data_IF_802316584100
#
_entry.id   IF_802316584100
#
_cell.length_a   1.000
_cell.length_b   1.000
_cell.length_c   1.000
_cell.angle_alpha   90.00
_cell.angle_beta   90.00
_cell.angle_gamma   90.00
#
_symmetry.space_group_name_H-M   'P 1'
#
loop_
_entity.id
_entity.type
_entity.pdbx_description
1 polymer ?
#
# COMPACT_ATOMS: atom_id res chain seq x y z
N UNK A 1 6.01 -29.00 -4.83
CA UNK A 1 4.92 -29.42 -4.45
C UNK A 1 4.05 -28.56 -4.78
N UNK A 2 3.68 -27.72 -5.85
CA UNK A 2 2.88 -26.83 -6.17
C UNK A 2 1.53 -27.56 -6.92
N UNK A 3 0.35 -27.60 -5.92
CA UNK A 3 -1.34 -28.16 -6.31
C UNK A 3 -1.80 -27.32 -5.47
N UNK A 4 -3.42 -27.12 -5.78
CA UNK A 4 -4.49 -26.54 -4.81
C UNK A 4 -4.69 -25.19 -4.19
N UNK A 5 -4.89 -24.50 -4.74
CA UNK A 5 -6.30 -23.76 -4.58
C UNK A 5 -6.93 -22.57 -5.61
N UNK A 6 -7.96 -23.65 -6.72
CA UNK A 6 -8.69 -23.37 -7.60
C UNK A 6 -10.08 -23.04 -6.74
N UNK A 7 -10.04 -21.73 -6.29
CA UNK A 7 -11.30 -21.41 -5.75
C UNK A 7 -12.12 -20.99 -6.56
N UNK A 8 -13.37 -21.90 -6.18
CA UNK A 8 -14.68 -21.16 -7.42
C UNK A 8 -14.95 -20.12 -7.54
N UNK A 9 -14.44 -19.61 -9.07
CA UNK A 9 -15.02 -18.67 -9.13
C UNK A 9 -15.98 -18.15 -9.75
N UNK A 10 -16.82 -17.27 -9.22
CA UNK A 10 -18.08 -16.42 -9.40
C UNK A 10 -18.14 -16.60 -11.14
N UNK A 11 -19.03 -16.67 -11.98
CA UNK A 11 -19.06 -16.64 -13.50
C UNK A 11 -19.14 -15.02 -13.76
N UNK A 12 -19.12 -14.04 -12.80
CA UNK A 12 -19.26 -11.95 -13.19
C UNK A 12 -17.83 -11.75 -13.07
N UNK A 13 -17.06 -12.57 -12.87
CA UNK A 13 -15.12 -11.90 -12.18
C UNK A 13 -14.67 -12.68 -12.95
N UNK A 14 -14.79 -13.35 -14.51
CA UNK A 14 -14.36 -14.53 -15.78
C UNK A 14 -13.81 -13.28 -16.73
N UNK A 15 -14.34 -12.06 -16.91
CA UNK A 15 -14.05 -11.39 -18.16
C UNK A 15 -13.14 -10.59 -18.07
N UNK A 16 -12.48 -10.35 -16.64
CA UNK A 16 -11.00 -9.46 -16.46
C UNK A 16 -9.74 -10.07 -17.02
N UNK A 17 -9.67 -11.01 -17.53
CA UNK A 17 -8.27 -12.00 -17.90
C UNK A 17 -7.50 -11.69 -18.91
N UNK A 18 -7.95 -10.88 -20.22
CA UNK A 18 -7.09 -11.39 -21.08
C UNK A 18 -6.47 -9.51 -21.99
N UNK A 19 -6.84 -8.67 -21.50
CA UNK A 19 -6.38 -7.63 -21.87
C UNK A 19 -5.90 -6.36 -21.74
N UNK A 20 -5.10 -6.05 -20.22
CA UNK A 20 -4.37 -4.92 -19.68
C UNK A 20 -5.33 -4.62 -18.64
N UNK A 21 -5.41 -4.89 -17.18
CA UNK A 21 -6.14 -5.15 -16.23
C UNK A 21 -6.56 -3.38 -16.26
N UNK A 22 -7.79 -3.39 -15.73
CA UNK A 22 -8.40 -2.66 -15.40
C UNK A 22 -9.36 -2.83 -14.38
N UNK A 23 -9.27 -2.16 -12.98
CA UNK A 23 -9.92 -2.57 -11.84
C UNK A 23 -10.98 -1.45 -11.69
N UNK A 24 -11.85 -1.94 -12.17
CA UNK A 24 -13.22 -0.74 -12.01
C UNK A 24 -13.24 -0.65 -10.44
N UNK A 25 -12.57 0.65 -9.41
CA UNK A 25 -12.71 1.24 -8.13
C UNK A 25 -14.14 1.90 -8.47
N UNK A 26 -15.40 1.50 -7.49
CA UNK A 26 -16.22 2.40 -6.95
C UNK A 26 -16.21 2.01 -5.41
N UNK A 27 -15.52 3.41 -5.20
CA UNK A 27 -15.50 3.50 -3.17
C UNK A 27 -16.23 4.58 -3.07
N UNK A 28 -16.70 4.50 -1.83
CA UNK A 28 -17.18 5.55 -1.09
C UNK A 28 -16.18 6.05 -0.27
N UNK A 29 -15.81 7.77 -0.58
CA UNK A 29 -14.89 8.69 0.02
C UNK A 29 -15.94 9.73 0.91
N UNK A 30 -14.99 10.23 1.96
CA UNK A 30 -15.78 11.69 2.47
C UNK A 30 -15.84 12.46 1.65
N UNK A 31 -15.50 12.11 0.22
CA UNK A 31 -16.07 13.21 -0.59
C UNK A 31 -17.29 12.91 -1.35
N UNK A 32 -17.62 11.87 -1.03
CA UNK A 32 -18.33 10.76 -2.48
C UNK A 32 -18.04 9.79 -2.76
N UNK A 33 -18.81 9.39 -3.79
CA UNK A 33 -18.16 8.24 -4.49
C UNK A 33 -17.11 8.16 -5.50
N UNK A 34 -15.87 7.91 -5.25
CA UNK A 34 -14.93 7.91 -6.33
C UNK A 34 -15.37 6.98 -7.12
N UNK A 35 -15.32 6.83 -8.30
CA UNK A 35 -14.99 5.84 -9.14
C UNK A 35 -14.12 5.85 -10.19
N UNK A 36 -13.23 4.72 -10.74
CA UNK A 36 -12.40 4.53 -11.70
C UNK A 36 -11.68 3.52 -12.25
N UNK A 37 -10.99 3.67 -13.65
CA UNK A 37 -10.51 2.29 -13.40
C UNK A 37 -8.95 2.51 -13.66
N UNK A 38 -8.36 1.53 -12.79
CA UNK A 38 -6.75 1.57 -12.84
C UNK A 38 -6.34 0.66 -13.65
N UNK A 39 -5.34 0.63 -14.01
CA UNK A 39 -4.20 -0.70 -15.00
C UNK A 39 -3.22 -0.78 -14.10
N UNK A 40 -3.00 -2.01 -13.45
CA UNK A 40 -1.98 -2.54 -12.65
C UNK A 40 -0.89 -2.56 -13.39
N UNK A 41 0.37 -2.49 -13.38
CA UNK A 41 1.19 -3.07 -14.43
C UNK A 41 2.01 -4.25 -14.47
N UNK A 42 1.54 -4.78 -13.41
CA UNK A 42 1.87 -6.40 -13.15
C UNK A 42 0.73 -7.48 -12.43
N UNK A 43 1.24 -8.56 -12.78
CA UNK A 43 -0.04 -9.69 -12.51
C UNK A 43 0.32 -9.97 -10.40
N UNK A 44 1.85 -9.24 -9.96
CA UNK A 44 1.26 -9.68 -8.51
C UNK A 44 -0.07 -9.46 -8.37
N UNK A 45 -1.05 -8.30 -8.64
CA UNK A 45 -2.04 -8.37 -8.15
C UNK A 45 -2.94 -9.55 -8.12
N UNK A 46 -3.01 -10.65 -8.64
CA UNK A 46 -3.47 -11.72 -9.19
C UNK A 46 -3.20 -12.49 -8.01
N UNK A 47 -2.02 -12.57 -7.27
CA UNK A 47 -1.03 -13.20 -5.88
C UNK A 47 -2.32 -13.36 -4.59
N UNK A 48 -2.75 -12.17 -4.69
CA UNK A 48 -3.41 -11.32 -3.31
C UNK A 48 -4.95 -11.36 -3.81
N UNK A 49 -5.41 -11.27 -4.82
CA UNK A 49 -6.57 -11.25 -5.21
C UNK A 49 -7.44 -12.22 -4.73
N UNK A 50 -6.99 -13.79 -4.58
CA UNK A 50 -7.49 -15.03 -3.75
C UNK A 50 -7.75 -14.92 -2.69
N UNK A 51 -7.26 -13.90 -1.81
CA UNK A 51 -6.88 -14.18 -0.19
C UNK A 51 -8.46 -13.84 0.11
N UNK A 52 -8.79 -13.96 1.89
CA UNK A 52 -9.97 -13.44 2.01
C UNK A 52 -9.97 -11.76 2.43
N UNK A 53 -8.48 -11.52 2.35
CA UNK A 53 -8.16 -9.96 3.01
C UNK A 53 -7.18 -9.66 2.17
N UNK A 54 -7.24 -8.57 1.45
CA UNK A 54 -5.91 -8.11 0.66
C UNK A 54 -5.82 -6.73 0.71
N UNK A 55 -4.82 -5.77 0.50
CA UNK A 55 -4.69 -4.65 0.22
C UNK A 55 -3.84 -4.40 -0.89
N UNK A 56 -3.93 -3.03 -1.60
CA UNK A 56 -3.47 -2.68 -2.67
C UNK A 56 -3.16 -1.61 -2.46
N UNK A 57 -1.52 -0.81 -2.35
CA UNK A 57 -1.34 0.34 -1.99
C UNK A 57 -0.50 1.21 -3.66
N UNK A 58 -1.17 2.18 -3.83
CA UNK A 58 -0.42 2.74 -4.96
C UNK A 58 0.27 4.29 -4.92
N UNK A 59 2.01 4.49 -4.89
CA UNK A 59 2.30 5.32 -4.38
C UNK A 59 2.01 6.68 -5.18
N UNK A 60 2.32 6.35 -6.55
CA UNK A 60 2.29 7.60 -7.94
C UNK A 60 0.51 7.96 -7.25
N UNK A 61 -0.19 7.61 -6.96
CA UNK A 61 -1.36 8.15 -6.77
C UNK A 61 -1.95 8.36 -5.39
N UNK A 62 -1.48 8.02 -3.95
CA UNK A 62 -1.76 8.13 -2.65
C UNK A 62 -2.30 7.33 -1.89
N UNK A 63 -2.91 6.01 -3.06
CA UNK A 63 -4.09 5.37 -2.81
C UNK A 63 -4.32 3.65 -2.20
N UNK A 64 -5.02 3.86 -1.30
CA UNK A 64 -4.42 2.67 -0.48
C UNK A 64 -6.24 2.09 -1.38
N UNK A 65 -6.36 0.38 -1.32
CA UNK A 65 -7.18 -0.12 -1.72
C UNK A 65 -7.79 -1.77 -1.34
N UNK A 66 -8.79 -1.55 -0.40
CA UNK A 66 -9.04 -2.58 0.60
C UNK A 66 -9.43 -4.09 -0.14
N UNK A 67 -9.57 -4.99 -0.42
CA UNK A 67 -10.15 -6.05 -0.51
C UNK A 67 -10.76 -6.84 -0.09
N UNK A 68 -11.75 -7.82 -0.23
CA UNK A 68 -12.53 -8.88 0.43
C UNK A 68 -12.88 -10.23 -0.89
N UNK A 69 -11.85 -11.58 -0.46
CA UNK A 69 -12.44 -12.20 -1.96
C UNK A 69 -12.40 -11.93 -2.70
N UNK A 70 -11.69 -10.49 -3.06
CA UNK A 70 -11.47 -10.32 -4.77
C UNK A 70 -11.74 -9.47 -5.01
N UNK A 71 -13.23 -8.67 -4.50
CA UNK A 71 -13.86 -7.72 -4.44
C UNK A 71 -13.32 -6.38 -3.85
N UNK A 72 -13.39 -4.91 -4.22
CA UNK A 72 -12.69 -4.06 -3.21
C UNK A 72 -14.03 -3.50 -2.89
N UNK A 73 -13.22 -3.19 -1.82
CA UNK A 73 -14.67 -3.40 -0.19
C UNK A 73 -14.21 -1.86 0.32
N UNK A 74 -13.20 -1.18 0.02
CA UNK A 74 -12.90 0.41 0.27
C UNK A 74 -11.65 1.06 -0.36
N UNK A 75 -11.14 2.13 -0.96
CA UNK A 75 -10.37 2.88 -0.73
C UNK A 75 -10.34 4.21 -0.21
N UNK A 76 -9.37 4.31 0.15
CA UNK A 76 -8.80 5.69 0.46
C UNK A 76 -7.43 6.58 0.24
N UNK A 77 -7.22 7.59 0.82
CA UNK A 77 -5.93 8.42 -0.01
C UNK A 77 -5.41 8.27 1.94
N UNK A 78 -4.13 8.55 1.09
CA UNK A 78 -2.53 8.42 2.11
C UNK A 78 -1.30 9.34 2.00
N UNK A 79 -0.79 9.79 3.26
CA UNK A 79 0.21 10.68 2.90
C UNK A 79 1.26 9.75 3.00
N UNK A 80 2.19 10.47 2.33
CA UNK A 80 3.80 9.43 2.36
C UNK A 80 4.45 10.23 3.18
N UNK A 81 5.91 10.27 3.03
CA UNK A 81 7.21 10.54 3.45
C UNK A 81 7.39 11.58 1.71
N UNK A 82 8.55 12.48 1.93
CA UNK A 82 8.91 13.47 0.85
C UNK A 82 9.59 12.53 -0.40
N UNK A 83 10.31 11.21 0.73
CA UNK A 83 10.95 10.56 -0.96
C UNK A 83 9.73 9.30 -1.01
N UNK A 84 8.70 9.09 -0.95
CA UNK A 84 7.60 8.65 -1.74
C UNK A 84 7.57 8.25 -3.17
N UNK A 85 7.89 9.15 -4.32
CA UNK A 85 8.16 8.93 -5.25
C UNK A 85 9.52 9.06 -5.96
N UNK A 86 10.67 8.77 -5.41
CA UNK A 86 11.58 8.65 -5.53
C UNK A 86 12.22 7.01 -6.01
N UNK A 87 10.94 6.24 -5.95
CA UNK A 87 11.70 4.18 -6.19
C UNK A 87 11.84 4.18 -4.51
N UNK A 88 12.11 2.99 -4.93
CA UNK A 88 11.70 2.06 -3.61
C UNK A 88 12.96 1.82 -1.96
N UNK A 89 12.22 1.57 -1.06
CA UNK A 89 13.15 1.80 0.11
C UNK A 89 14.60 0.59 0.14
N UNK A 90 15.76 1.49 -0.16
CA UNK A 90 16.85 0.51 -0.25
C UNK A 90 17.42 0.58 0.66
N UNK A 91 17.86 1.59 2.11
CA UNK A 91 18.50 1.89 3.37
C UNK A 91 17.85 2.48 4.34
N UNK A 92 18.08 2.35 5.22
CA UNK A 92 17.55 2.90 6.98
C UNK A 92 18.24 4.29 6.11
N UNK A 93 17.16 5.59 6.91
CA UNK A 93 16.47 6.75 6.73
C UNK A 93 16.80 7.56 5.62
N UNK A 94 16.86 6.56 4.36
CA UNK A 94 16.29 7.12 3.12
C UNK A 94 14.69 7.61 2.95
N UNK A 95 13.88 7.48 3.82
CA UNK A 95 12.75 8.27 4.06
C UNK A 95 11.67 7.73 3.30
N UNK A 96 12.48 6.39 2.06
CA UNK A 96 11.29 5.94 1.17
C UNK A 96 10.33 4.91 1.76
N UNK A 97 9.21 4.22 1.37
CA UNK A 97 8.63 3.39 1.48
C UNK A 97 8.97 2.40 0.68
N UNK A 98 9.18 0.84 1.15
CA UNK A 98 9.14 -0.03 -0.13
C UNK A 98 8.08 -0.52 -0.85
N UNK A 99 8.73 -1.07 -2.33
CA UNK A 99 7.54 -1.49 -3.16
C UNK A 99 7.69 -3.36 -2.94
N UNK A 100 6.39 -3.54 -3.06
CA UNK A 100 6.40 -5.72 -3.15
C UNK A 100 5.16 -5.84 -2.39
N UNK A 101 5.25 -6.85 -2.55
CA UNK A 101 4.37 -7.80 -1.36
C UNK A 101 4.67 -8.28 -0.13
N UNK A 102 3.99 -7.87 0.87
CA UNK A 102 4.59 -7.95 2.31
C UNK A 102 2.88 -8.39 2.87
N UNK A 103 3.24 -8.54 4.53
CA UNK A 103 2.05 -8.51 5.07
C UNK A 103 1.74 -7.62 6.16
N UNK A 104 0.77 -7.37 6.90
CA UNK A 104 0.28 -6.78 7.42
C UNK A 104 0.25 -7.39 9.15
N UNK A 105 0.10 -6.58 9.85
CA UNK A 105 0.30 -7.06 11.33
C UNK A 105 -0.18 -6.07 12.32
N UNK A 106 -1.34 -6.14 13.28
CA UNK A 106 -1.72 -5.27 13.81
C UNK A 106 -0.52 -4.86 15.08
N UNK A 107 -0.40 -3.49 15.50
CA UNK A 107 0.70 -3.12 16.92
C UNK A 107 -0.26 -2.87 18.02
N UNK A 108 -0.13 -2.94 18.76
CA UNK A 108 -0.89 -1.93 20.44
C UNK A 108 0.06 -0.76 20.30
N UNK A 109 1.40 -0.89 19.95
CA UNK A 109 2.82 0.50 20.44
C UNK A 109 2.68 1.42 19.48
N UNK A 110 2.64 2.73 19.72
CA UNK A 110 3.33 3.01 18.37
C UNK A 110 2.77 4.63 19.28
N UNK A 111 3.92 5.90 18.69
CA UNK A 111 3.28 7.07 18.74
C UNK A 111 2.33 7.62 18.77
N UNK A 112 2.27 6.80 16.95
CA UNK A 112 0.60 6.67 16.13
C UNK A 112 -0.47 6.53 16.27
N UNK A 113 -1.86 6.45 16.06
CA UNK A 113 -2.55 5.46 16.37
C UNK A 113 -3.47 4.60 15.51
N UNK A 114 -3.63 3.51 16.18
CA UNK A 114 -4.10 2.73 15.07
C UNK A 114 -2.99 2.13 13.97
N UNK A 115 -1.93 1.93 14.51
CA UNK A 115 -0.39 1.28 14.17
C UNK A 115 -0.43 -0.64 13.77
N UNK A 116 -0.15 -0.50 12.14
CA UNK A 116 -0.36 -1.69 11.03
C UNK A 116 0.90 -1.90 10.44
N UNK A 117 1.84 -2.72 10.82
CA UNK A 117 3.11 -3.02 10.80
C UNK A 117 3.08 -4.02 9.60
N UNK A 118 4.03 -3.43 8.79
CA UNK A 118 4.16 -4.15 7.02
C UNK A 118 5.40 -4.82 7.85
N UNK A 119 5.78 -6.22 7.50
CA UNK A 119 6.63 -6.85 7.55
C UNK A 119 7.93 -6.95 6.53
N UNK A 120 8.34 -5.72 6.54
CA UNK A 120 9.44 -4.89 5.71
C UNK A 120 10.87 -5.22 6.85
N UNK A 121 12.00 -5.36 6.13
CA UNK A 121 12.14 -5.77 4.79
C UNK A 121 11.69 -7.14 4.39
N UNK A 122 11.59 -7.50 3.16
CA UNK A 122 10.96 -8.18 2.44
C UNK A 122 11.95 -9.68 1.36
N UNK A 123 11.62 -10.73 1.70
CA UNK A 123 13.39 -11.38 1.15
C UNK A 123 13.70 -10.87 -0.66
N UNK A 124 12.82 -10.43 -1.41
CA UNK A 124 13.13 -9.69 -2.96
C UNK A 124 14.29 -8.31 -2.18
N UNK A 125 14.05 -7.63 -0.89
CA UNK A 125 14.64 -6.48 -0.82
C UNK A 125 15.73 -7.08 -0.36
N UNK A 126 15.71 -8.15 0.58
CA UNK A 126 16.89 -8.90 1.15
C UNK A 126 18.18 -9.53 -0.28
N UNK A 127 17.61 -9.82 -1.02
CA UNK A 127 18.49 -10.39 -2.19
C UNK A 127 18.76 -9.33 -2.82
N UNK A 128 17.95 -8.34 -3.58
CA UNK A 128 18.43 -7.24 -3.85
C UNK A 128 19.90 -6.36 -3.26
N UNK A 129 19.54 -6.15 -1.95
CA UNK A 129 20.68 -5.63 -0.98
C UNK A 129 21.94 -6.25 -0.46
N UNK A 130 21.80 -7.81 -0.83
CA UNK A 130 23.13 -8.78 -0.69
C UNK A 130 23.71 -8.59 -1.89
N UNK A 131 23.03 -8.45 -3.15
CA UNK A 131 23.81 -8.45 -4.61
C UNK A 131 24.98 -7.13 -4.77
N UNK A 132 23.88 -5.94 -4.31
CA UNK A 132 24.36 -4.76 -3.60
C UNK A 132 25.26 -4.36 -2.83
N UNK A 133 25.76 -5.47 -2.07
CA UNK A 133 26.38 -5.48 -0.95
C UNK A 133 26.21 -5.02 0.53
N UNK A 134 25.15 -3.99 0.27
CA UNK A 134 24.83 -3.50 1.51
C UNK A 134 24.38 -4.23 2.87
N UNK A 135 24.11 -5.62 2.55
CA UNK A 135 24.02 -6.31 4.10
C UNK A 135 24.25 -7.64 3.82
N UNK A 136 24.76 -7.83 4.90
CA UNK A 136 25.68 -9.88 5.15
C UNK A 136 24.52 -10.75 4.52
N UNK A 137 25.42 -11.80 4.16
CA UNK A 137 24.68 -12.94 3.77
C UNK A 137 23.67 -13.48 5.44
N UNK A 138 24.92 -13.01 6.11
CA UNK A 138 24.14 -13.28 7.71
C UNK A 138 22.71 -12.77 7.75
N UNK A 139 22.61 -11.25 7.47
CA UNK A 139 21.90 -10.89 7.63
C UNK A 139 20.26 -11.21 6.54
N UNK A 140 20.81 -11.44 5.59
CA UNK A 140 20.04 -12.42 4.30
C UNK A 140 19.01 -12.76 5.02
N UNK A 141 20.03 -14.17 5.60
CA UNK A 141 19.30 -15.29 5.88
C UNK A 141 18.27 -15.53 7.21
N UNK A 142 18.19 -13.98 7.77
CA UNK A 142 17.79 -13.93 8.89
C UNK A 142 16.60 -13.70 8.40
N UNK A 143 16.61 -12.50 7.53
CA UNK A 143 15.11 -12.29 6.94
C UNK A 143 14.15 -13.14 6.32
N UNK A 144 15.43 -14.21 5.34
CA UNK A 144 14.38 -14.74 4.02
C UNK A 144 13.75 -16.15 5.12
N UNK A 145 14.32 -16.33 6.57
CA UNK A 145 14.37 -17.76 7.82
C UNK A 145 12.53 -16.88 8.23
N UNK A 146 12.97 -15.86 8.51
CA UNK A 146 11.52 -15.31 9.21
C UNK A 146 10.28 -15.15 7.95
N UNK A 147 10.36 -15.04 6.89
CA UNK A 147 9.21 -14.86 6.12
C UNK A 147 9.05 -16.54 5.54
N UNK A 148 10.03 -17.53 5.64
CA UNK A 148 9.57 -18.48 5.62
C UNK A 148 8.56 -19.61 6.60
N UNK A 149 9.14 -18.90 7.71
CA UNK A 149 8.71 -19.22 9.63
C UNK A 149 7.09 -18.29 9.46
N UNK A 150 7.06 -17.54 8.85
CA UNK A 150 5.63 -16.73 8.85
C UNK A 150 5.48 -15.65 10.21
N UNK A 151 7.37 -15.06 10.51
CA UNK A 151 7.67 -14.58 11.85
C UNK A 151 7.96 -13.11 11.42
N UNK A 152 7.55 -12.13 11.88
CA UNK A 152 8.84 -10.94 11.72
C UNK A 152 9.58 -10.59 11.22
N UNK A 153 10.46 -10.39 9.90
CA UNK A 153 12.13 -10.06 9.97
C UNK A 153 12.40 -8.90 10.76
N UNK A 154 13.83 -9.14 11.10
CA UNK A 154 14.57 -8.20 12.28
C UNK A 154 13.83 -6.67 11.55
N UNK A 155 13.66 -5.84 12.35
CA UNK A 155 12.95 -4.44 12.28
C UNK A 155 14.28 -3.65 12.60
N UNK A 156 15.34 -4.13 13.02
CA UNK A 156 16.41 -3.43 13.00
C UNK A 156 17.57 -3.67 12.17
N UNK A 157 17.06 -3.74 10.90
CA UNK A 157 18.59 -3.95 9.47
C UNK A 157 19.00 -2.84 8.92
N UNK A 158 20.32 -2.69 8.22
CA UNK A 158 20.71 -1.66 7.11
C UNK A 158 19.53 -1.62 6.46
N UNK A 159 18.78 -2.07 6.30
CA UNK A 159 17.82 -1.89 4.86
C UNK A 159 17.03 -0.94 5.55
N UNK A 160 16.72 -0.74 7.51
CA UNK A 160 15.51 -0.15 8.26
C UNK A 160 14.70 -0.86 8.89
N UNK A 161 13.27 -0.88 8.50
CA UNK A 161 12.41 -1.55 9.69
C UNK A 161 11.34 -0.58 10.00
N UNK A 162 10.42 -1.16 10.66
CA UNK A 162 8.83 -0.25 11.22
C UNK A 162 8.73 0.83 10.50
N UNK A 163 8.14 0.09 9.25
CA UNK A 163 7.25 0.57 8.44
C UNK A 163 5.70 0.79 8.94
N UNK A 164 5.52 1.43 9.17
CA UNK A 164 3.86 1.48 9.77
C UNK A 164 2.85 2.25 8.39
N UNK A 165 1.74 1.34 8.95
CA UNK A 165 0.34 2.35 8.07
C UNK A 165 -0.65 2.57 9.33
N UNK A 166 -0.84 3.90 9.31
CA UNK A 166 -0.79 4.43 11.02
C UNK A 166 -2.10 5.95 10.68
N UNK A 167 -2.71 5.95 11.67
CA UNK A 167 -3.37 7.31 11.42
C UNK A 167 -2.54 8.84 12.33
N UNK A 168 -2.74 10.06 12.03
CA UNK A 168 -2.47 11.39 12.44
C UNK A 168 -2.44 11.12 13.81
N UNK A 169 -1.28 12.09 14.75
CA UNK A 169 -1.16 12.03 16.33
C UNK A 169 -2.36 12.35 16.90
N UNK A 170 -2.84 13.73 16.20
CA UNK A 170 -3.91 14.63 16.54
C UNK A 170 -4.95 14.81 16.73
N UNK A 171 -5.75 13.80 16.41
CA UNK A 171 -7.66 14.18 16.32
C UNK A 171 -7.63 15.30 15.78
N UNK A 172 -7.90 16.01 17.18
CA UNK A 172 -8.35 17.32 17.05
C UNK A 172 -8.12 18.50 16.52
N UNK A 173 -6.79 18.42 16.23
CA UNK A 173 -6.01 19.61 15.52
C UNK A 173 -6.23 19.51 14.16
N UNK A 174 -7.00 18.83 13.76
CA UNK A 174 -6.96 18.54 12.23
C UNK A 174 -8.19 18.18 11.72
N UNK A 175 -9.10 19.05 12.01
CA UNK A 175 -10.46 19.71 11.65
C UNK A 175 -10.63 20.07 10.07
N UNK A 176 -10.20 19.37 9.11
CA UNK A 176 -10.58 20.27 7.72
C UNK A 176 -9.99 20.06 6.41
N UNK A 177 -10.21 19.51 5.16
CA UNK A 177 -10.05 19.43 3.88
C UNK A 177 -9.01 19.78 3.51
N UNK A 178 -8.16 18.60 2.96
CA UNK A 178 -6.86 18.79 1.83
C UNK A 178 -5.66 19.55 2.14
N UNK A 179 -5.66 19.80 3.74
CA UNK A 179 -4.88 20.77 4.02
C UNK A 179 -3.84 22.01 3.56
N UNK A 180 -4.91 22.96 2.65
CA UNK A 180 -4.59 23.70 1.35
C UNK A 180 -3.79 22.63 0.10
N UNK A 181 -4.77 22.00 -0.03
CA UNK A 181 -4.32 21.13 -1.99
C UNK A 181 -3.45 20.53 -1.59
N UNK A 182 -2.56 19.97 -0.64
CA UNK A 182 -0.69 19.51 -1.11
C UNK A 182 -0.96 18.12 0.24
N UNK A 183 -1.02 16.93 -0.77
CA UNK A 183 -0.56 16.19 0.27
C UNK A 183 0.74 16.05 0.87
N UNK A 184 0.84 16.55 1.83
CA UNK A 184 2.21 17.00 3.07
C UNK A 184 2.87 15.42 3.52
N UNK A 185 3.97 15.24 2.73
CA UNK A 185 4.21 14.49 3.31
C UNK A 185 5.81 13.68 4.14
N UNK A 186 4.84 13.84 5.28
CA UNK A 186 5.62 13.82 6.43
C UNK A 186 6.51 12.83 6.97
N UNK A 187 6.03 11.22 6.49
CA UNK A 187 6.71 10.20 7.47
C UNK A 187 8.01 9.87 6.83
N UNK A 188 9.01 9.09 8.03
CA UNK A 188 10.00 8.43 7.51
C UNK A 188 10.17 7.36 6.27
N UNK A 189 8.52 7.09 5.67
CA UNK A 189 8.20 5.89 4.26
C UNK A 189 7.54 5.18 5.15
N UNK A 190 6.78 5.67 6.06
CA UNK A 190 5.68 5.29 6.51
C UNK A 190 3.49 5.52 5.60
N UNK A 191 2.64 4.99 5.99
CA UNK A 191 1.68 5.18 4.70
C UNK A 191 0.73 5.94 6.23
N UNK A 192 0.31 7.05 6.16
CA UNK A 192 -0.54 7.94 6.74
C UNK A 192 -1.94 8.36 6.26
N UNK A 193 -2.78 7.43 6.07
CA UNK A 193 -4.15 7.89 5.88
C UNK A 193 -4.88 8.16 6.89
N UNK A 194 -6.04 9.20 6.98
CA UNK A 194 -7.03 9.77 7.92
C UNK A 194 -7.50 8.67 9.17
N UNK A 195 -7.42 9.49 10.43
CA UNK A 195 -7.36 8.75 11.53
C UNK A 195 -8.58 7.76 11.35
N UNK A 196 -9.90 7.94 10.67
CA UNK A 196 -11.28 7.05 10.33
C UNK A 196 -10.71 5.87 9.73
N UNK A 197 -10.10 6.23 8.39
CA UNK A 197 -9.45 5.25 7.49
C UNK A 197 -8.42 4.19 8.23
N UNK A 198 -7.68 4.44 8.64
CA UNK A 198 -5.93 4.30 9.66
C UNK A 198 -7.18 3.00 10.52
N UNK A 199 -8.49 3.55 11.41
CA UNK A 199 -8.99 3.21 12.44
C UNK A 199 -10.12 1.81 11.52
N UNK A 200 -10.66 2.48 10.93
CA UNK A 200 -10.82 0.85 10.21
C UNK A 200 -10.25 -0.21 9.66
N UNK A 201 -9.11 0.12 8.85
CA UNK A 201 -8.06 -0.75 8.17
C UNK A 201 -7.62 -1.27 9.50
N UNK A 202 -7.06 -1.00 10.40
CA UNK A 202 -6.37 -1.80 11.68
C UNK A 202 -7.64 -2.39 12.38
N UNK A 203 -8.91 -2.32 12.04
CA UNK A 203 -9.75 -2.85 12.73
C UNK A 203 -10.18 -4.16 11.52
N UNK A 204 -10.05 -4.02 10.35
CA UNK A 204 -10.61 -4.51 9.71
C UNK A 204 -9.29 -5.83 8.78
N UNK A 205 -8.04 -5.45 9.60
CA UNK A 205 -7.24 -6.34 8.89
C UNK A 205 -6.97 -7.79 9.33
N UNK A 206 -6.06 -8.91 9.38
CA UNK A 206 -5.79 -9.68 10.37
C UNK A 206 -4.51 -9.69 10.13
N UNK A 207 -3.16 -10.33 11.29
CA UNK A 207 -2.29 -10.62 11.12
C UNK A 207 -1.93 -11.53 10.08
N UNK A 208 -1.25 -11.61 9.14
CA UNK A 208 -1.23 -11.66 7.81
C UNK A 208 -1.49 -11.15 6.78
N UNK A 209 -2.64 -10.25 6.79
CA UNK A 209 -3.23 -9.98 5.52
C UNK A 209 -2.12 -9.30 4.49
N UNK A 210 -1.66 -9.93 3.31
CA UNK A 210 -1.36 -9.27 2.47
C UNK A 210 -1.66 -7.74 1.72
N UNK A 211 -0.66 -7.33 1.52
CA UNK A 211 -0.61 -5.93 1.16
C UNK A 211 0.47 -6.03 0.34
N UNK A 212 -0.03 -5.68 -1.71
CA UNK A 212 1.15 -5.09 -2.36
C UNK A 212 1.61 -3.91 -2.80
N UNK A 213 2.18 -3.89 -2.62
CA UNK A 213 2.59 -1.82 -2.74
C UNK A 213 3.40 -2.04 -3.81
N UNK A 214 2.96 -0.79 -4.98
CA UNK A 214 3.12 -0.72 -6.16
C UNK A 214 4.17 0.96 -5.95
N UNK A 215 5.02 1.17 -7.11
CA UNK A 215 5.25 2.38 -7.20
C UNK A 215 4.54 3.33 -7.95
N UNK A 216 4.09 2.95 -9.09
CA UNK A 216 3.04 3.17 -10.14
C UNK A 216 1.92 2.23 -10.77
N UNK A 217 0.99 3.06 -11.05
CA UNK A 217 -0.53 2.60 -11.91
C UNK A 217 -0.78 3.75 -13.36
N UNK A 218 -1.38 3.23 -13.79
CA UNK A 218 -2.33 3.69 -14.94
C UNK A 218 -4.02 4.10 -14.79
N UNK A 219 -4.38 5.61 -14.28
CA UNK A 219 -5.48 5.52 -14.56
C UNK A 219 -6.02 6.06 -15.43
N UNK A 220 -6.90 5.85 -16.72
CA UNK A 220 -7.46 5.82 -17.54
C UNK A 220 -8.58 7.09 -17.94
N UNK A 221 -9.22 6.69 -16.66
CA UNK A 221 -10.81 7.14 -16.11
C UNK A 221 -11.04 7.10 -14.78
N UNK A 222 -11.18 8.41 -13.99
CA UNK A 222 -11.71 8.63 -12.66
C UNK A 222 -13.19 9.57 -12.63
N UNK A 223 -13.97 9.84 -12.07
CA UNK A 223 -14.83 10.16 -11.33
C UNK A 223 -15.07 10.42 -9.83
N UNK A 224 -15.97 11.73 -9.41
CA UNK A 224 -16.32 11.89 -7.84
C UNK A 224 -17.58 12.06 -8.00
N UNK A 225 -18.56 11.41 -7.09
CA UNK A 225 -20.12 11.86 -7.35
C UNK A 225 -20.59 11.35 -8.98
N UNK A 226 -19.87 10.53 -9.60
CA UNK A 226 -20.93 11.08 -11.32
C UNK A 226 -19.39 12.22 -12.39
N UNK A 227 -19.30 12.63 -11.72
CA UNK A 227 -18.46 13.63 -12.52
C UNK A 227 -17.02 13.25 -12.82
N UNK A 228 -16.47 13.25 -13.99
CA UNK A 228 -15.29 13.36 -14.28
C UNK A 228 -14.39 14.19 -13.48
N UNK A 229 -13.25 13.36 -13.02
CA UNK A 229 -12.10 14.08 -12.49
C UNK A 229 -10.94 14.70 -13.57
N UNK A 230 -10.13 15.69 -13.85
CA UNK A 230 -9.59 16.12 -15.18
C UNK A 230 -8.16 15.24 -14.25
N UNK A 231 -7.89 14.24 -14.69
CA UNK A 231 -6.49 13.09 -14.19
C UNK A 231 -5.15 13.99 -14.40
N UNK A 232 -5.03 14.44 -15.41
CA UNK A 232 -3.80 15.33 -15.74
C UNK A 232 -4.07 16.46 -15.23
N UNK A 233 -5.07 17.25 -14.70
CA UNK A 233 -5.17 18.69 -13.89
C UNK A 233 -4.96 18.11 -11.92
N UNK A 234 -5.31 17.02 -11.97
CA UNK A 234 -5.17 16.25 -10.71
C UNK A 234 -3.56 15.94 -10.18
N UNK A 235 -3.07 15.15 -11.19
CA UNK A 235 -1.84 14.72 -11.39
C UNK A 235 -0.70 16.14 -11.40
N UNK A 236 -0.94 17.30 -12.15
CA UNK A 236 -0.44 18.05 -12.47
C UNK A 236 -0.18 18.94 -10.67
N UNK A 237 -1.47 18.92 -10.16
CA UNK A 237 -1.57 19.51 -8.56
C UNK A 237 -0.97 18.79 -7.82
N UNK A 238 -1.18 17.67 -7.97
CA UNK A 238 0.28 16.78 -7.16
C UNK A 238 1.34 16.63 -7.55
N UNK A 239 1.69 17.30 -8.90
CA UNK A 239 2.87 17.36 -9.23
C UNK A 239 3.53 18.92 -9.17
N UNK A 240 2.99 20.05 -9.38
CA UNK A 240 3.31 21.27 -8.46
C UNK A 240 2.97 21.57 -7.29
N UNK A 241 2.11 20.65 -6.48
CA UNK A 241 3.01 21.04 -4.89
C UNK A 241 3.91 20.34 -4.54
N UNK A 242 5.20 20.07 -5.50
CA UNK A 242 6.20 19.49 -5.64
C UNK A 242 7.01 20.45 -4.94
N UNK A 243 7.19 21.56 -5.79
CA UNK A 243 8.24 22.65 -5.77
C UNK A 243 8.16 23.26 -4.25
#
# INVERSE_FOLDING_TARGET
MLLRRAAVYNLGTMFWALLGIFLPITVPSPYGQFSGNIELPDSSWELIAGDEKAVLAVLSLNLMIAFERGEPIRAFLFSGGDSLYFGPKTRRGDERTPCGLYRLYRRRWSRFPWPVLINYPGPHDAERALAEGRITRATYNQIVRAHAEGQLPPQNTPLGGAILIHGYPNPEEWQGVWWRGRIENWTNGCLAPQNRDAEWLYNWVQDGTPILIIEDARMDSASLNGHEIDLERLMRVLRANRE
#
